data_IF_760224660708
#
_entry.id   IF_760224660708
#
_cell.length_a   1.000
_cell.length_b   1.000
_cell.length_c   1.000
_cell.angle_alpha   90.00
_cell.angle_beta   90.00
_cell.angle_gamma   90.00
#
_symmetry.space_group_name_H-M   'P 1'
#
loop_
_entity.id
_entity.type
_entity.pdbx_description
1 polymer ?
#
# COMPACT_ATOMS: atom_id res chain seq x y z
N UNK A 1 14.37 -2.70 15.95
CA UNK A 1 13.91 -3.06 14.72
C UNK A 1 13.83 -4.47 13.82
N UNK A 2 12.54 -4.50 13.07
CA UNK A 2 11.71 -5.65 12.93
C UNK A 2 11.94 -5.94 11.35
N UNK A 3 13.03 -6.74 11.05
CA UNK A 3 13.35 -7.12 9.64
C UNK A 3 12.59 -7.83 9.02
N UNK A 4 11.49 -7.60 8.28
CA UNK A 4 10.77 -8.56 6.85
C UNK A 4 11.69 -9.72 6.87
N UNK A 5 11.42 -10.70 7.19
CA UNK A 5 11.87 -12.20 6.49
C UNK A 5 11.60 -12.47 5.16
N UNK A 6 12.48 -12.51 4.31
CA UNK A 6 12.19 -12.87 2.86
C UNK A 6 11.23 -14.51 3.13
N UNK A 7 10.30 -14.62 2.62
CA UNK A 7 9.69 -16.16 2.41
C UNK A 7 9.19 -16.44 0.97
N UNK A 8 8.69 -17.37 0.53
CA UNK A 8 8.08 -17.63 -0.82
C UNK A 8 6.38 -16.93 -0.27
N UNK A 9 5.98 -16.60 0.72
CA UNK A 9 5.01 -15.81 1.00
C UNK A 9 4.91 -14.49 0.73
N UNK A 10 6.23 -13.72 1.18
CA UNK A 10 6.37 -12.46 1.20
C UNK A 10 5.51 -11.64 0.33
N UNK A 11 5.55 -12.04 -0.75
CA UNK A 11 5.34 -11.17 -2.02
C UNK A 11 3.68 -11.88 -2.14
N UNK A 12 3.11 -13.05 -2.24
CA UNK A 12 1.72 -12.96 -1.76
C UNK A 12 0.97 -11.97 -1.18
N UNK A 13 1.73 -12.27 0.69
CA UNK A 13 1.28 -11.43 1.76
C UNK A 13 1.12 -9.72 1.22
N UNK A 14 2.10 -9.56 0.90
CA UNK A 14 2.24 -8.08 0.32
C UNK A 14 1.32 -7.47 -0.52
N UNK A 15 1.05 -8.21 -1.87
CA UNK A 15 -0.09 -8.23 -2.45
C UNK A 15 -1.57 -8.52 -1.69
N UNK A 16 -1.63 -9.44 -0.71
CA UNK A 16 -3.02 -9.49 -0.21
C UNK A 16 -3.10 -8.06 0.89
N UNK A 17 -2.26 -7.33 0.82
CA UNK A 17 -2.07 -5.95 1.55
C UNK A 17 -2.37 -4.88 0.74
N UNK A 18 -2.26 -4.90 -0.19
CA UNK A 18 -2.67 -3.65 -1.63
C UNK A 18 -4.73 -4.08 -1.36
N UNK A 19 -4.84 -2.70 -1.08
CA UNK A 19 -6.44 -2.45 -0.39
C UNK A 19 -6.56 -1.32 -1.80
N UNK A 20 -7.82 -1.65 -2.46
CA UNK A 20 -8.62 -0.60 -3.04
C UNK A 20 -9.16 -0.01 -1.86
N UNK A 21 -8.82 1.49 -1.25
CA UNK A 21 -9.51 2.15 -0.20
C UNK A 21 -11.17 3.10 -0.94
N UNK A 22 -11.95 2.36 0.02
CA UNK A 22 -13.51 2.49 -1.02
C UNK A 22 -13.37 4.44 -0.30
N UNK A 23 -14.23 4.58 -1.03
CA UNK A 23 -14.58 6.15 -0.75
C UNK A 23 -14.41 6.72 0.23
N UNK A 24 -14.02 7.81 0.63
CA UNK A 24 -13.73 8.32 2.32
C UNK A 24 -15.07 9.00 2.32
N UNK A 25 -15.93 8.68 4.03
CA UNK A 25 -17.03 9.47 4.69
C UNK A 25 -16.74 11.03 4.00
N UNK A 26 -17.94 11.18 3.84
CA UNK A 26 -17.98 12.89 3.76
C UNK A 26 -19.17 13.34 4.87
N UNK A 27 -18.91 14.38 5.93
CA UNK A 27 -20.04 14.61 6.16
C UNK A 27 -21.02 15.75 5.65
N UNK A 28 -22.14 15.45 5.59
CA UNK A 28 -22.99 17.20 4.81
C UNK A 28 -23.75 17.86 5.97
N UNK A 29 -23.32 19.34 6.40
CA UNK A 29 -24.06 19.82 7.11
C UNK A 29 -24.83 20.91 6.20
N UNK A 30 -25.71 21.23 7.01
CA UNK A 30 -26.84 22.29 6.50
C UNK A 30 -25.52 24.04 6.12
N UNK A 31 -26.15 25.13 5.44
CA UNK A 31 -25.17 25.85 4.82
C UNK A 31 -25.00 26.45 5.66
N UNK A 32 -23.65 27.02 6.51
CA UNK A 32 -23.18 27.97 7.38
C UNK A 32 -21.47 27.87 7.07
N UNK A 33 -21.45 29.23 7.44
CA UNK A 33 -20.33 29.46 8.02
C UNK A 33 -18.84 28.25 8.92
N UNK A 34 -19.77 27.30 9.32
CA UNK A 34 -19.65 26.15 9.97
C UNK A 34 -18.90 24.96 8.84
N UNK A 35 -20.07 24.53 8.49
CA UNK A 35 -20.30 24.14 7.20
C UNK A 35 -19.00 24.03 6.02
N UNK A 36 -18.94 25.38 5.98
CA UNK A 36 -17.68 25.96 4.73
C UNK A 36 -16.17 25.23 5.33
N UNK A 37 -16.47 25.74 6.00
CA UNK A 37 -14.95 25.49 7.14
C UNK A 37 -14.91 23.94 7.56
N UNK A 38 -15.74 23.14 7.72
CA UNK A 38 -15.63 21.71 7.86
C UNK A 38 -15.50 20.92 6.67
N UNK A 39 -15.82 21.94 5.67
CA UNK A 39 -15.97 21.09 3.60
C UNK A 39 -14.80 21.21 3.57
N UNK A 40 -13.69 22.66 3.92
CA UNK A 40 -12.38 22.77 4.08
C UNK A 40 -11.06 21.71 4.42
N UNK A 41 -11.51 21.42 5.57
CA UNK A 41 -10.99 20.62 6.71
C UNK A 41 -10.80 18.98 5.67
N UNK A 42 -12.03 18.75 5.35
CA UNK A 42 -12.46 17.24 4.96
C UNK A 42 -11.32 17.02 3.80
N UNK A 43 -11.42 18.07 2.80
CA UNK A 43 -10.73 18.14 1.63
C UNK A 43 -9.31 18.06 1.64
N UNK A 44 -8.70 18.44 2.71
CA UNK A 44 -7.13 18.41 3.44
C UNK A 44 -7.02 17.23 3.63
N UNK A 45 -7.89 16.59 4.72
CA UNK A 45 -7.45 15.35 5.35
C UNK A 45 -7.65 14.23 4.15
N UNK A 46 -8.85 14.76 3.34
CA UNK A 46 -8.99 13.62 2.08
C UNK A 46 -7.63 13.84 1.11
N UNK A 47 -7.36 14.79 0.67
CA UNK A 47 -5.71 14.82 0.03
C UNK A 47 -4.72 13.85 1.62
N UNK A 48 -4.48 14.48 2.30
CA UNK A 48 -3.46 13.60 3.11
C UNK A 48 -3.86 11.96 3.05
N UNK A 49 -4.64 11.40 3.34
CA UNK A 49 -5.08 10.01 3.41
C UNK A 49 -4.98 9.85 1.69
N UNK A 50 -5.54 10.41 0.73
CA UNK A 50 -4.61 9.74 -0.85
C UNK A 50 -3.42 9.70 -1.35
N UNK A 51 -2.34 11.01 -0.40
CA UNK A 51 -1.04 10.88 -0.43
C UNK A 51 -0.30 9.59 0.48
N UNK A 52 -0.86 9.14 1.82
CA UNK A 52 -0.18 8.27 2.63
C UNK A 52 -1.38 6.76 1.87
N UNK A 53 -2.15 6.82 1.15
CA UNK A 53 -2.53 5.57 1.04
C UNK A 53 -1.80 5.27 -0.80
N UNK A 54 -1.29 6.05 -1.50
CA UNK A 54 -0.71 5.86 -2.66
C UNK A 54 0.58 5.20 -2.75
N UNK A 55 1.10 6.06 -1.07
CA UNK A 55 3.15 5.54 -0.71
C UNK A 55 2.97 4.51 0.08
N UNK A 56 1.63 4.33 0.67
CA UNK A 56 1.86 2.60 1.28
C UNK A 56 1.44 1.13 0.18
N UNK A 57 0.68 1.72 -0.92
CA UNK A 57 0.47 0.56 -1.99
C UNK A 57 1.54 0.64 -2.87
N UNK A 58 2.27 1.96 -3.03
CA UNK A 58 3.86 1.76 -4.18
C UNK A 58 4.69 0.82 -3.35
N UNK A 59 4.58 1.22 -2.17
CA UNK A 59 6.11 0.47 -1.10
C UNK A 59 5.05 -0.93 -1.20
N UNK A 60 4.46 -1.29 -1.13
CA UNK A 60 3.91 -2.88 -0.90
C UNK A 60 4.36 -3.30 -2.48
N UNK A 61 3.98 -2.70 -3.48
CA UNK A 61 4.63 -3.28 -4.09
C UNK A 61 5.46 -3.57 -4.69
N UNK A 62 6.67 -2.74 -4.34
CA UNK A 62 7.99 -2.60 -4.46
C UNK A 62 8.55 -4.07 -3.81
N UNK A 63 8.10 -4.07 -2.43
CA UNK A 63 8.47 -5.19 -1.90
C UNK A 63 7.62 -6.59 -2.38
N UNK A 64 6.73 -6.92 -2.85
CA UNK A 64 6.13 -7.82 -3.59
C UNK A 64 7.26 -8.02 -4.62
N UNK A 65 7.31 -6.65 -5.47
CA UNK A 65 8.17 -7.43 -6.91
C UNK A 65 9.89 -7.58 -6.61
N UNK A 66 10.34 -7.36 -5.25
CA UNK A 66 11.55 -7.39 -4.84
C UNK A 66 11.53 -9.12 -4.00
N UNK A 67 10.40 -9.56 -3.58
CA UNK A 67 10.42 -10.86 -3.05
C UNK A 67 10.35 -11.70 -4.24
N UNK A 68 9.15 -11.68 -5.43
CA UNK A 68 9.67 -12.18 -6.54
C UNK A 68 10.91 -12.26 -7.54
N UNK A 69 11.41 -11.32 -7.34
CA UNK A 69 12.78 -11.50 -7.88
C UNK A 69 14.11 -12.22 -7.14
N UNK A 70 13.90 -12.49 -5.99
CA UNK A 70 14.45 -12.81 -5.05
C UNK A 70 14.53 -14.45 -5.64
N UNK A 71 13.11 -15.04 -5.53
CA UNK A 71 12.63 -16.54 -5.74
C UNK A 71 12.94 -16.68 -6.82
N UNK A 72 12.51 -15.88 -8.12
CA UNK A 72 13.43 -16.26 -9.40
C UNK A 72 14.64 -16.54 -9.33
N UNK A 73 15.60 -15.47 -8.80
CA UNK A 73 17.13 -15.83 -8.62
C UNK A 73 17.21 -17.43 -7.68
N UNK A 74 16.86 -17.37 -6.61
CA UNK A 74 16.57 -18.73 -6.15
C UNK A 74 16.35 -19.72 -6.82
N UNK A 75 15.73 -19.91 -7.36
CA UNK A 75 15.09 -20.96 -8.24
C UNK A 75 16.36 -21.67 -9.25
N UNK A 76 16.52 -19.95 -10.35
CA UNK A 76 17.26 -19.75 -11.79
C UNK A 76 19.08 -20.78 -10.60
N UNK A 77 19.39 -20.27 -9.39
CA UNK A 77 20.73 -20.93 -8.52
C UNK A 77 20.45 -22.80 -8.06
N UNK A 78 19.27 -22.70 -8.15
CA UNK A 78 19.03 -23.79 -7.89
C UNK A 78 19.05 -25.15 -8.67
N UNK A 79 18.76 -24.36 -9.82
CA UNK A 79 18.38 -25.34 -11.47
C UNK A 79 20.50 -25.40 -12.13
N UNK A 80 21.28 -24.31 -11.81
CA UNK A 80 22.36 -24.58 -12.15
C UNK A 80 23.18 -25.14 -11.19
N UNK A 81 22.91 -25.40 -9.85
CA UNK A 81 23.64 -25.85 -8.87
C UNK A 81 23.27 -27.35 -8.94
N UNK A 82 22.03 -27.92 -9.31
CA UNK A 82 21.75 -29.37 -9.95
C UNK A 82 22.67 -29.73 -11.07
N UNK A 83 23.41 -30.79 -11.23
CA UNK A 83 23.80 -31.97 -11.63
C UNK A 83 22.95 -32.19 -13.27
#
# INVERSE_FOLDING_TARGET
MTFLQLTTDTAPAARSCIRSFTALPAAHLNPSRSASALTSLQDVEHLLVDDVTSRLDTHLHDVAAFASKVEQTDTRLGKELTP
#
